data_IF_768194717763
#
_entry.id   IF_768194717763
#
_cell.length_a   1.000
_cell.length_b   1.000
_cell.length_c   1.000
_cell.angle_alpha   90.00
_cell.angle_beta   90.00
_cell.angle_gamma   90.00
#
_symmetry.space_group_name_H-M   'P 1'
#
loop_
_entity.id
_entity.type
_entity.pdbx_description
1 polymer ?
#
# COMPACT_ATOMS: atom_id res chain seq x y z
N UNK A 1 -62.50 5.42 -35.17
CA UNK A 1 -61.72 4.53 -34.65
C UNK A 1 -60.74 4.34 -33.68
N UNK A 2 -60.12 3.44 -32.38
CA UNK A 2 -59.89 4.27 -31.22
C UNK A 2 -58.61 3.46 -31.11
N UNK A 3 -57.61 4.43 -30.75
CA UNK A 3 -56.01 4.96 -30.00
C UNK A 3 -55.95 3.73 -28.80
N UNK A 4 -56.82 3.18 -28.68
CA UNK A 4 -56.87 2.81 -27.03
C UNK A 4 -56.60 1.36 -27.25
N UNK A 5 -55.95 0.69 -27.20
CA UNK A 5 -55.62 -1.02 -27.46
C UNK A 5 -54.29 -1.52 -26.98
N UNK A 6 -53.52 -0.54 -26.96
CA UNK A 6 -51.98 -0.59 -26.63
C UNK A 6 -51.60 -0.28 -25.10
N UNK A 7 -52.61 -0.05 -23.72
CA UNK A 7 -52.26 0.55 -22.77
C UNK A 7 -52.69 -0.52 -22.00
N UNK A 8 -53.07 -1.52 -22.04
CA UNK A 8 -53.66 -2.02 -21.14
C UNK A 8 -52.93 -4.03 -20.53
N UNK A 9 -51.91 -3.93 -20.90
CA UNK A 9 -50.88 -4.98 -19.73
C UNK A 9 -49.79 -4.00 -19.39
N UNK A 10 -49.65 -3.57 -18.33
CA UNK A 10 -49.16 -3.06 -17.55
C UNK A 10 -48.93 -3.20 -16.57
N UNK A 11 -50.44 -3.70 -15.80
CA UNK A 11 -50.73 -4.06 -14.09
C UNK A 11 -51.29 -5.11 -13.83
N UNK A 12 -50.52 -6.20 -13.91
CA UNK A 12 -50.91 -7.33 -13.31
C UNK A 12 -50.09 -8.71 -13.78
N UNK A 13 -48.89 -8.59 -13.27
CA UNK A 13 -48.30 -9.38 -12.56
C UNK A 13 -46.85 -9.22 -11.17
N UNK A 14 -47.63 -8.59 -10.25
CA UNK A 14 -47.07 -8.64 -9.06
C UNK A 14 -47.65 -9.65 -8.14
N UNK A 15 -46.78 -11.09 -8.90
CA UNK A 15 -46.58 -11.84 -7.61
C UNK A 15 -45.71 -12.73 -7.64
N UNK A 16 -44.81 -12.49 -6.19
CA UNK A 16 -43.62 -13.35 -6.01
C UNK A 16 -42.47 -13.47 -6.81
N UNK A 17 -41.87 -12.30 -6.63
CA UNK A 17 -40.10 -12.15 -6.77
C UNK A 17 -39.43 -11.00 -6.95
N UNK A 18 -39.11 -10.26 -5.68
CA UNK A 18 -37.97 -9.33 -5.64
C UNK A 18 -37.34 -10.35 -6.75
N UNK A 19 -36.73 -9.99 -7.81
CA UNK A 19 -35.39 -9.75 -8.81
C UNK A 19 -34.77 -9.49 -8.48
N UNK A 20 -33.67 -10.12 -7.47
CA UNK A 20 -32.38 -10.07 -6.84
C UNK A 20 -31.62 -10.19 -8.16
N UNK A 21 -31.92 -8.90 -8.87
CA UNK A 21 -30.53 -8.62 -10.01
C UNK A 21 -29.57 -8.59 -9.42
N UNK A 22 -28.15 -9.52 -9.84
CA UNK A 22 -27.21 -9.96 -8.86
C UNK A 22 -26.06 -8.27 -10.12
N UNK A 23 -26.59 -7.88 -10.57
CA UNK A 23 -25.95 -6.30 -11.30
C UNK A 23 -26.59 -5.65 -10.36
N UNK A 24 -27.28 -5.34 -9.42
CA UNK A 24 -27.62 -4.22 -8.54
C UNK A 24 -26.74 -4.40 -6.87
N UNK A 25 -26.87 -5.88 -6.41
CA UNK A 25 -25.80 -6.13 -5.74
C UNK A 25 -24.51 -6.03 -5.70
N UNK A 26 -23.82 -6.15 -7.06
CA UNK A 26 -22.23 -6.06 -7.58
C UNK A 26 -22.18 -4.63 -7.81
N UNK A 27 -23.19 -3.39 -8.07
CA UNK A 27 -22.99 -1.90 -8.11
C UNK A 27 -22.56 -1.43 -7.21
N UNK A 28 -23.16 -2.30 -6.07
CA UNK A 28 -23.25 -1.89 -4.33
C UNK A 28 -21.86 -2.05 -3.93
N UNK A 29 -21.32 -2.89 -4.44
CA UNK A 29 -19.77 -3.16 -3.48
C UNK A 29 -18.58 -1.76 -4.29
N UNK A 30 -18.58 -1.65 -5.57
CA UNK A 30 -17.56 -0.93 -6.24
C UNK A 30 -17.34 -0.07 -5.44
N UNK A 31 -17.62 0.69 -4.58
CA UNK A 31 -17.14 1.62 -3.48
C UNK A 31 -17.19 1.61 -2.04
N UNK A 32 -16.80 0.36 -1.70
CA UNK A 32 -16.64 -0.54 -0.50
C UNK A 32 -14.78 -0.26 -0.22
N UNK A 33 -14.40 0.72 0.86
CA UNK A 33 -13.05 0.93 1.38
C UNK A 33 -12.99 0.15 1.86
N UNK A 34 -11.60 -0.76 2.52
CA UNK A 34 -10.95 -1.35 3.01
C UNK A 34 -11.43 -0.79 4.40
N UNK A 35 -11.72 -1.88 5.27
CA UNK A 35 -11.74 -1.41 7.22
C UNK A 35 -10.38 -1.28 7.51
N UNK A 36 -9.96 -0.55 8.57
CA UNK A 36 -8.99 -0.29 8.75
C UNK A 36 -7.96 -1.38 9.54
N UNK A 37 -8.94 -2.33 10.19
CA UNK A 37 -8.37 -3.47 11.17
C UNK A 37 -7.36 -4.73 9.98
N UNK A 38 -8.27 -4.43 8.67
CA UNK A 38 -7.74 -5.29 7.47
C UNK A 38 -6.52 -4.65 7.03
N UNK A 39 -6.30 -3.80 6.71
CA UNK A 39 -5.24 -2.82 6.01
C UNK A 39 -4.32 -2.99 7.25
N UNK A 40 -4.37 -2.94 8.10
CA UNK A 40 -3.14 -3.37 9.36
C UNK A 40 -3.05 -4.29 9.63
N UNK A 41 -3.71 -5.41 9.73
CA UNK A 41 -3.33 -6.42 9.61
C UNK A 41 -2.35 -7.52 8.42
N UNK A 42 -2.75 -6.62 7.31
CA UNK A 42 -1.74 -6.84 6.07
C UNK A 42 -0.83 -6.46 6.39
N UNK A 43 -0.57 -4.84 6.82
CA UNK A 43 0.96 -4.22 7.35
C UNK A 43 1.71 -5.24 7.89
N UNK A 44 1.24 -5.60 9.03
CA UNK A 44 1.54 -6.45 10.52
C UNK A 44 1.85 -7.42 9.80
N UNK A 45 1.60 -8.46 8.90
CA UNK A 45 1.84 -9.31 8.70
C UNK A 45 3.14 -9.38 7.72
N UNK A 46 3.37 -8.50 6.80
CA UNK A 46 4.24 -8.07 5.72
C UNK A 46 5.81 -7.21 6.73
N UNK A 47 5.56 -7.45 7.90
CA UNK A 47 6.66 -7.37 8.69
C UNK A 47 7.90 -8.51 9.09
N UNK A 48 7.08 -9.69 9.18
CA UNK A 48 7.02 -10.55 9.94
C UNK A 48 6.63 -12.32 8.95
N UNK A 49 6.15 -12.18 8.84
CA UNK A 49 5.38 -13.91 8.28
C UNK A 49 4.89 -13.84 6.64
N UNK A 50 5.75 -14.29 6.04
CA UNK A 50 5.51 -14.21 4.21
C UNK A 50 4.29 -14.96 4.34
N UNK A 51 4.27 -15.93 4.54
CA UNK A 51 3.09 -17.33 4.59
C UNK A 51 1.75 -16.30 4.33
N UNK A 52 1.66 -15.98 5.70
CA UNK A 52 0.41 -14.91 6.63
C UNK A 52 0.21 -13.65 4.84
N UNK A 53 1.48 -12.96 4.51
CA UNK A 53 1.28 -12.06 3.89
C UNK A 53 1.09 -12.07 2.68
N UNK A 54 1.53 -13.47 2.03
CA UNK A 54 0.90 -14.19 0.59
C UNK A 54 -0.15 -14.81 0.72
N UNK A 55 -0.67 -15.19 1.77
CA UNK A 55 -1.96 -15.70 1.83
C UNK A 55 -3.36 -14.66 1.71
N UNK A 56 -3.05 -13.47 2.10
CA UNK A 56 -4.00 -12.44 2.24
C UNK A 56 -4.12 -11.58 0.95
N UNK A 57 -2.84 -11.17 0.36
CA UNK A 57 -2.92 -10.77 -0.98
C UNK A 57 -3.25 -11.37 -2.41
N UNK A 58 -3.38 -12.97 -1.85
CA UNK A 58 -3.70 -13.41 -3.11
C UNK A 58 -4.88 -13.66 -2.74
N UNK A 59 -5.97 -13.66 -1.19
CA UNK A 59 -7.62 -13.98 -1.48
C UNK A 59 -7.74 -12.58 -1.54
N UNK A 60 -7.00 -10.77 -1.44
CA UNK A 60 -7.60 -9.51 -1.88
C UNK A 60 -6.42 -8.76 -2.39
N UNK A 61 -6.24 -8.79 -4.10
CA UNK A 61 -5.34 -8.15 -4.42
C UNK A 61 -4.78 -6.69 -4.62
N UNK A 62 -6.28 -6.36 -4.09
CA UNK A 62 -6.76 -4.66 -3.73
C UNK A 62 -5.72 -3.93 -2.86
N UNK A 63 -5.90 -5.23 -1.84
CA UNK A 63 -5.10 -4.11 -0.40
C UNK A 63 -3.72 -4.05 -0.82
N UNK A 64 -2.95 -4.04 -1.91
CA UNK A 64 -1.54 -4.39 -1.78
C UNK A 64 -1.07 -3.03 -1.86
N UNK A 65 -1.55 -1.78 -2.15
CA UNK A 65 -1.06 -0.80 -1.80
C UNK A 65 -2.11 0.15 -0.74
N UNK A 66 -2.74 -0.28 -0.14
CA UNK A 66 -3.44 -0.03 0.99
C UNK A 66 -2.33 0.33 2.23
N UNK A 67 -2.71 1.49 2.58
CA UNK A 67 -1.63 2.67 3.82
C UNK A 67 -2.82 2.34 4.96
N UNK A 68 -1.43 1.55 6.26
CA UNK A 68 -2.36 1.58 7.73
C UNK A 68 -2.01 3.13 7.89
N UNK A 69 -2.82 3.70 8.71
CA UNK A 69 -2.28 5.02 9.69
C UNK A 69 -1.80 4.18 11.32
N UNK A 70 -0.72 4.19 11.41
CA UNK A 70 -0.03 3.67 12.64
C UNK A 70 -0.61 4.51 14.11
N UNK A 71 -0.35 6.43 13.66
CA UNK A 71 -0.66 7.70 14.26
C UNK A 71 -0.75 8.93 13.58
N UNK A 72 -0.71 9.68 14.53
CA UNK A 72 -1.34 10.90 13.70
C UNK A 72 0.46 11.13 12.52
N UNK A 73 -0.11 11.34 11.59
CA UNK A 73 0.96 11.90 10.69
C UNK A 73 2.34 10.59 9.77
N UNK A 74 2.09 9.24 10.54
CA UNK A 74 2.52 8.18 10.76
C UNK A 74 1.89 6.99 9.25
N UNK A 75 2.18 6.84 8.36
CA UNK A 75 1.48 6.00 7.62
C UNK A 75 2.76 4.84 7.22
N UNK A 76 1.56 3.62 6.43
CA UNK A 76 2.77 2.60 6.23
C UNK A 76 1.83 1.89 5.32
N UNK A 77 3.06 1.47 4.25
CA UNK A 77 2.01 -0.03 3.39
C UNK A 77 3.04 -0.87 3.88
N UNK A 78 2.18 -2.51 2.72
CA UNK A 78 2.57 -3.97 3.22
C UNK A 78 4.41 -3.20 2.60
N UNK A 79 4.77 -2.84 1.69
CA UNK A 79 6.04 -2.63 1.28
C UNK A 79 7.15 -2.26 2.04
N UNK A 80 6.19 -0.87 2.59
CA UNK A 80 7.38 -0.42 3.41
C UNK A 80 7.85 -1.15 4.79
N UNK A 81 6.57 -1.71 5.49
CA UNK A 81 6.70 -2.78 6.27
C UNK A 81 8.25 -3.64 6.04
N UNK A 82 7.97 -4.58 5.18
CA UNK A 82 8.84 -5.21 4.47
C UNK A 82 10.39 -4.58 4.37
N UNK A 83 10.29 -3.73 4.15
CA UNK A 83 11.29 -2.76 3.83
C UNK A 83 12.09 -2.76 4.80
N UNK A 84 11.92 -1.52 5.88
CA UNK A 84 12.57 -1.44 7.25
C UNK A 84 12.71 -2.31 7.78
N UNK A 85 12.00 -3.68 7.98
CA UNK A 85 12.62 -4.81 8.58
C UNK A 85 13.18 -5.98 7.95
N UNK A 86 13.82 -5.42 6.47
CA UNK A 86 14.83 -6.12 5.66
C UNK A 86 14.45 -6.89 5.30
N UNK A 87 13.10 -7.52 5.61
CA UNK A 87 12.26 -8.73 4.50
C UNK A 87 12.36 -8.13 3.09
N UNK A 88 13.42 -8.85 2.30
CA UNK A 88 13.45 -9.00 0.98
C UNK A 88 12.26 -9.85 0.44
N UNK A 89 12.61 -11.09 1.04
CA UNK A 89 11.46 -12.11 0.90
C UNK A 89 9.82 -11.18 0.58
N UNK A 90 9.36 -10.78 1.33
CA UNK A 90 8.22 -10.45 1.65
C UNK A 90 8.08 -9.18 0.19
N UNK A 91 9.17 -7.99 0.15
CA UNK A 91 8.80 -7.41 -0.63
C UNK A 91 9.28 -7.50 -2.14
N UNK A 92 10.30 -8.74 -2.56
CA UNK A 92 9.89 -9.51 -3.83
C UNK A 92 8.40 -10.12 -4.12
N UNK A 93 7.60 -10.45 -3.30
CA UNK A 93 6.61 -11.16 -3.42
C UNK A 93 5.66 -9.60 -3.71
N UNK A 94 5.68 -8.63 -3.03
CA UNK A 94 4.89 -7.74 -2.92
C UNK A 94 5.04 -6.80 -4.25
N UNK A 95 6.19 -6.69 -4.29
CA UNK A 95 6.92 -5.65 -5.83
C UNK A 95 6.23 -6.97 -7.02
N UNK A 96 6.52 -7.95 -7.26
CA UNK A 96 6.23 -9.13 -8.42
C UNK A 96 4.55 -8.91 -8.55
N UNK A 97 3.84 -8.41 -7.89
CA UNK A 97 2.60 -8.07 -7.55
C UNK A 97 2.19 -6.82 -8.10
N UNK A 98 3.36 -5.68 -7.99
CA UNK A 98 3.12 -4.20 -8.66
C UNK A 98 2.61 -3.08 -7.80
N UNK A 99 3.72 -3.89 -6.62
CA UNK A 99 3.82 -2.57 -5.33
C UNK A 99 4.06 -1.57 -5.46
N UNK A 100 3.31 -0.35 -5.42
CA UNK A 100 4.06 1.13 -5.62
C UNK A 100 5.30 1.23 -4.89
N UNK A 101 6.66 1.89 -5.56
CA UNK A 101 7.40 2.14 -4.66
C UNK A 101 7.50 3.58 -4.15
N UNK A 102 7.81 3.79 -2.85
CA UNK A 102 8.09 5.30 -2.55
C UNK A 102 10.03 5.42 -2.40
N UNK A 103 11.03 6.60 -2.01
CA UNK A 103 11.82 6.80 -1.72
C UNK A 103 12.62 6.05 -1.12
N UNK A 104 12.05 5.18 -0.18
CA UNK A 104 12.35 4.45 1.12
C UNK A 104 13.08 3.39 0.68
N UNK A 105 11.61 2.93 -0.23
CA UNK A 105 11.91 1.55 -0.59
C UNK A 105 12.82 1.54 -1.98
N UNK A 106 13.31 2.57 -2.39
CA UNK A 106 14.87 2.56 -3.43
C UNK A 106 15.93 2.68 -2.89
N UNK A 107 15.91 2.83 -1.64
CA UNK A 107 16.96 3.01 -1.01
C UNK A 107 17.16 1.74 -0.48
N UNK A 108 16.31 0.71 0.39
CA UNK A 108 15.89 -0.40 0.15
C UNK A 108 16.57 -1.55 -0.48
N UNK A 109 15.99 -1.26 -2.02
CA UNK A 109 16.46 -2.01 -3.48
C UNK A 109 17.62 -1.45 -3.90
N UNK A 110 18.60 -0.60 -3.33
CA UNK A 110 19.64 0.02 -3.25
C UNK A 110 19.69 0.96 -4.78
N UNK A 111 18.33 1.32 -4.87
CA UNK A 111 18.88 1.78 -6.81
C UNK A 111 19.42 3.48 -6.56
N UNK A 112 20.88 3.47 -6.42
CA UNK A 112 21.31 4.37 -5.89
C UNK A 112 21.47 5.94 -6.47
N UNK A 113 21.74 5.56 -7.70
CA UNK A 113 21.29 6.66 -8.76
C UNK A 113 19.88 7.30 -8.88
N UNK A 114 19.19 6.87 -8.37
CA UNK A 114 18.02 7.71 -8.33
C UNK A 114 17.57 7.92 -7.32
N UNK A 115 18.05 7.69 -5.87
CA UNK A 115 18.09 7.98 -4.68
C UNK A 115 18.94 9.43 -4.65
N UNK A 116 20.26 9.32 -5.34
CA UNK A 116 20.87 10.46 -5.42
C UNK A 116 20.58 11.65 -5.71
N UNK A 117 19.78 11.17 -7.48
CA UNK A 117 19.01 12.04 -8.79
C UNK A 117 18.11 12.92 -7.92
N UNK A 118 16.90 12.03 -6.90
CA UNK A 118 15.91 12.63 -6.22
C UNK A 118 16.13 13.58 -4.98
N UNK A 119 17.49 13.57 -4.06
CA UNK A 119 18.35 13.97 -3.30
C UNK A 119 18.42 15.67 -3.88
N UNK A 120 19.23 14.81 -4.84
CA UNK A 120 20.05 16.32 -5.82
C UNK A 120 18.95 17.53 -6.43
N UNK A 121 17.52 16.93 -6.44
CA UNK A 121 16.44 17.62 -7.42
C UNK A 121 15.98 18.11 -5.73
N UNK A 122 15.59 17.37 -5.07
CA UNK A 122 14.85 17.93 -3.70
C UNK A 122 15.38 17.49 -1.89
N UNK A 123 16.56 18.22 -1.67
CA UNK A 123 17.55 17.65 -0.68
C UNK A 123 16.61 17.38 0.43
N UNK A 124 15.38 18.52 0.53
CA UNK A 124 14.78 17.93 1.82
C UNK A 124 14.38 16.95 2.22
N UNK A 125 14.12 15.98 1.31
CA UNK A 125 13.85 14.35 1.17
C UNK A 125 14.71 13.48 1.45
N UNK A 126 16.11 14.01 2.00
CA UNK A 126 17.15 13.06 2.48
C UNK A 126 16.61 13.01 3.78
N UNK A 127 16.07 14.48 4.86
CA UNK A 127 15.44 13.98 6.52
C UNK A 127 14.64 14.01 6.29
N UNK A 128 13.36 13.60 5.42
CA UNK A 128 12.36 13.27 5.22
C UNK A 128 11.96 11.51 6.60
N UNK A 129 11.27 11.64 7.34
CA UNK A 129 10.83 10.55 8.39
C UNK A 129 10.01 9.65 6.85
N UNK A 130 10.65 8.37 7.20
CA UNK A 130 9.39 6.78 6.84
C UNK A 130 8.87 6.95 7.62
N UNK A 131 8.33 5.21 7.39
CA UNK A 131 7.50 4.99 8.30
C UNK A 131 7.85 4.39 9.98
N UNK A 132 7.15 5.06 10.82
CA UNK A 132 7.78 4.90 12.37
C UNK A 132 8.82 5.89 12.54
N UNK A 133 9.09 6.26 11.32
CA UNK A 133 10.80 7.35 12.01
C UNK A 133 12.06 6.85 11.55
N UNK A 134 11.73 5.69 11.18
CA UNK A 134 13.03 5.29 10.13
C UNK A 134 13.24 5.87 8.94
N UNK A 135 14.73 6.47 8.83
CA UNK A 135 15.40 7.52 7.96
C UNK A 135 16.22 6.47 6.60
N UNK A 136 16.20 7.23 5.45
CA UNK A 136 16.48 6.70 4.46
C UNK A 136 17.65 5.93 4.74
N UNK A 137 18.79 6.37 5.73
CA UNK A 137 19.94 5.46 6.22
C UNK A 137 19.93 4.37 6.61
N UNK A 138 18.58 3.93 7.17
CA UNK A 138 18.48 3.01 7.99
C UNK A 138 17.46 1.83 6.75
N UNK A 139 16.72 2.46 5.77
CA UNK A 139 16.33 1.56 4.36
C UNK A 139 17.83 0.82 4.20
N UNK A 140 18.26 1.77 3.90
CA UNK A 140 19.55 1.36 3.17
C UNK A 140 20.41 0.51 3.50
N UNK A 141 20.73 0.18 4.97
CA UNK A 141 21.36 -0.81 5.83
C UNK A 141 20.38 -1.80 5.41
N UNK A 142 18.91 -1.87 5.90
CA UNK A 142 18.06 -3.02 6.09
C UNK A 142 17.41 -3.38 4.70
N UNK A 143 18.17 -2.84 3.43
CA UNK A 143 18.41 -3.73 2.21
C UNK A 143 19.84 -4.34 1.96
N UNK A 144 20.72 -3.75 2.85
CA UNK A 144 22.38 -4.57 2.63
C UNK A 144 22.73 -3.13 1.76
N UNK A 145 22.72 -2.52 1.54
CA UNK A 145 22.96 -1.34 -0.04
C UNK A 145 24.56 -0.49 1.08
N UNK A 146 25.47 -0.85 1.51
CA UNK A 146 26.86 -0.46 1.97
C UNK A 146 27.18 1.04 1.13
N UNK A 147 27.38 0.51 -0.17
CA UNK A 147 27.87 1.68 -0.52
C UNK A 147 26.60 3.05 -0.61
N UNK A 148 25.62 2.65 -0.98
CA UNK A 148 24.13 3.95 -0.77
C UNK A 148 24.03 4.44 0.63
N UNK A 149 24.48 3.47 1.66
CA UNK A 149 24.36 3.97 3.22
C UNK A 149 25.18 5.25 3.52
N UNK A 150 27.03 4.43 2.82
CA UNK A 150 28.15 5.48 3.16
C UNK A 150 27.77 6.63 2.20
N UNK A 151 27.65 6.91 1.13
CA UNK A 151 27.01 8.26 0.73
C UNK A 151 25.77 8.97 1.02
N UNK A 152 24.71 8.26 1.45
CA UNK A 152 23.77 8.69 2.49
C UNK A 152 23.97 9.60 3.97
N UNK A 153 25.47 8.90 4.42
CA UNK A 153 26.04 9.20 5.71
C UNK A 153 26.96 10.61 5.57
N UNK A 154 27.53 10.38 4.14
CA UNK A 154 28.74 11.49 3.51
C UNK A 154 27.95 13.12 3.26
N UNK A 155 26.88 12.70 2.82
CA UNK A 155 25.75 13.44 2.40
C UNK A 155 24.66 14.13 3.74
N UNK A 156 25.07 13.52 5.44
CA UNK A 156 25.01 14.49 6.48
C UNK A 156 23.85 13.65 6.96
N UNK A 157 23.43 12.36 7.08
CA UNK A 157 22.02 11.94 7.41
C UNK A 157 23.11 10.85 8.22
N UNK A 158 23.15 10.75 9.25
CA UNK A 158 24.13 9.80 10.06
C UNK A 158 22.97 9.09 11.43
N UNK A 159 21.77 9.66 11.30
CA UNK A 159 20.58 8.80 11.95
C UNK A 159 19.65 8.24 11.39
N UNK A 160 19.61 6.54 12.06
CA UNK A 160 18.55 5.50 11.20
C UNK A 160 17.41 5.88 11.53
N UNK A 161 17.26 6.36 12.72
CA UNK A 161 15.73 7.07 12.93
C UNK A 161 15.57 8.35 14.07
N UNK A 162 14.52 8.92 13.53
CA UNK A 162 14.16 9.95 14.38
C UNK A 162 13.25 10.16 15.57
N UNK A 163 13.91 10.14 16.55
CA UNK A 163 12.97 10.24 17.69
C UNK A 163 12.10 11.43 17.87
N UNK A 164 10.85 10.67 18.24
CA UNK A 164 9.78 11.82 18.20
C UNK A 164 8.94 12.33 16.87
N UNK A 165 9.24 11.45 16.02
CA UNK A 165 8.85 11.39 14.32
C UNK A 165 7.19 10.92 14.97
N UNK A 166 6.35 11.76 14.41
CA UNK A 166 4.88 11.46 14.76
C UNK A 166 4.02 11.27 16.08
#
# INVERSE_FOLDING_TARGET
MKRKVFLKRAWSTLAGGMLFSPALVAANRANEIFEAAEIKEFVRTAHVDFNACKKIIEAKPLLLNCTNQNKKGDFETPLGGAAHMGRKDIADLLLSKGARMDLFIHAFLGHADLVRKMIGEYPHLLRAPGPHGFTLLHHAQAGEHQELADWITEAGLTETFFKGAF
#
